data_IF_421557841035
#
_entry.id   IF_421557841035
#
_cell.length_a   1.000
_cell.length_b   1.000
_cell.length_c   1.000
_cell.angle_alpha   90.00
_cell.angle_beta   90.00
_cell.angle_gamma   90.00
#
_symmetry.space_group_name_H-M   'P 1'
#
loop_
_entity.id
_entity.type
_entity.pdbx_description
1 polymer ?
#
# COMPACT_ATOMS: atom_id res chain seq x y z
N UNK A 1 -35.93 -32.59 -26.23
CA UNK A 1 -36.15 -32.07 -25.50
C UNK A 1 -36.32 -32.20 -23.93
N UNK A 2 -36.22 -31.74 -22.85
CA UNK A 2 -36.60 -31.90 -22.25
C UNK A 2 -37.96 -31.09 -21.65
N UNK A 3 -38.59 -31.84 -21.01
CA UNK A 3 -40.17 -30.98 -20.89
C UNK A 3 -40.28 -31.73 -19.51
N UNK A 4 -41.39 -30.62 -19.38
CA UNK A 4 -42.16 -30.91 -17.72
C UNK A 4 -42.76 -32.35 -16.87
N UNK A 5 -43.71 -32.40 -18.04
CA UNK A 5 -44.55 -33.93 -18.36
C UNK A 5 -43.65 -35.09 -17.94
N UNK A 6 -42.74 -35.07 -18.58
CA UNK A 6 -41.44 -36.31 -18.39
C UNK A 6 -41.13 -36.12 -16.68
N UNK A 7 -40.25 -35.23 -16.55
CA UNK A 7 -40.09 -34.85 -15.25
C UNK A 7 -41.36 -35.39 -13.53
N UNK A 8 -42.25 -35.16 -13.96
CA UNK A 8 -43.13 -35.70 -13.23
C UNK A 8 -43.39 -37.28 -13.08
N UNK A 9 -43.69 -37.46 -14.62
CA UNK A 9 -43.93 -39.28 -14.82
C UNK A 9 -42.46 -40.03 -14.14
N UNK A 10 -41.04 -39.30 -13.95
CA UNK A 10 -40.25 -40.10 -13.28
C UNK A 10 -40.24 -39.94 -12.00
N UNK A 11 -40.76 -38.92 -11.39
CA UNK A 11 -41.12 -38.50 -10.01
C UNK A 11 -42.07 -39.51 -9.40
N UNK A 12 -43.03 -39.89 -10.28
CA UNK A 12 -44.18 -41.03 -9.72
C UNK A 12 -43.89 -42.17 -10.06
N UNK A 13 -42.64 -42.52 -10.74
CA UNK A 13 -42.40 -44.04 -10.87
C UNK A 13 -41.17 -44.37 -10.75
N UNK A 14 -40.40 -44.35 -9.58
CA UNK A 14 -38.87 -44.41 -9.45
C UNK A 14 -38.70 -45.73 -9.17
N UNK A 15 -39.42 -47.54 -9.75
CA UNK A 15 -38.77 -48.24 -10.24
C UNK A 15 -38.39 -48.34 -12.21
N UNK A 16 -38.56 -47.55 -12.76
CA UNK A 16 -38.33 -47.40 -14.46
C UNK A 16 -36.86 -46.74 -15.20
N UNK A 17 -36.82 -45.84 -14.07
CA UNK A 17 -35.16 -44.70 -14.57
C UNK A 17 -35.66 -44.42 -15.93
N UNK A 18 -36.53 -43.91 -16.66
CA UNK A 18 -36.51 -43.07 -17.82
C UNK A 18 -35.15 -41.98 -17.18
N UNK A 19 -34.14 -41.90 -17.97
CA UNK A 19 -32.93 -40.61 -17.81
C UNK A 19 -33.34 -39.50 -18.90
N UNK A 20 -33.07 -38.44 -18.35
CA UNK A 20 -33.48 -37.23 -19.35
C UNK A 20 -32.35 -36.49 -19.79
N UNK A 21 -31.45 -36.22 -18.77
CA UNK A 21 -30.04 -35.27 -18.74
C UNK A 21 -29.23 -36.74 -19.66
N UNK A 22 -28.66 -36.45 -21.12
CA UNK A 22 -27.77 -37.39 -21.76
C UNK A 22 -26.72 -36.63 -22.48
N UNK A 23 -25.36 -37.27 -21.94
CA UNK A 23 -24.20 -37.03 -22.76
C UNK A 23 -24.19 -36.79 -24.09
N UNK A 24 -23.74 -36.37 -24.95
CA UNK A 24 -23.68 -36.10 -26.23
C UNK A 24 -24.82 -34.90 -26.67
N UNK A 25 -25.86 -34.89 -25.79
CA UNK A 25 -26.96 -33.85 -26.28
C UNK A 25 -26.44 -32.46 -26.21
N UNK A 26 -26.84 -31.51 -26.60
CA UNK A 26 -26.32 -30.13 -26.73
C UNK A 26 -27.90 -29.14 -26.32
N UNK A 27 -27.47 -29.11 -24.94
CA UNK A 27 -28.67 -28.02 -24.18
C UNK A 27 -28.26 -26.29 -24.66
N UNK A 28 -29.30 -25.94 -25.01
CA UNK A 28 -29.64 -24.73 -24.86
C UNK A 28 -29.40 -23.71 -24.07
N UNK A 29 -29.84 -22.43 -24.17
CA UNK A 29 -29.51 -21.93 -23.03
C UNK A 29 -30.78 -21.62 -22.79
N UNK A 30 -32.00 -22.38 -23.15
CA UNK A 30 -33.91 -22.50 -22.56
C UNK A 30 -33.92 -23.90 -21.56
N UNK A 31 -33.29 -25.10 -22.42
CA UNK A 31 -32.98 -26.03 -22.06
C UNK A 31 -32.19 -25.91 -20.37
N UNK A 32 -31.42 -25.28 -20.69
CA UNK A 32 -30.68 -24.81 -18.84
C UNK A 32 -31.50 -24.30 -17.68
N UNK A 33 -32.12 -23.04 -18.30
CA UNK A 33 -33.31 -22.14 -17.88
C UNK A 33 -34.09 -23.03 -17.43
N UNK A 34 -34.59 -23.96 -18.14
CA UNK A 34 -35.75 -25.29 -17.57
C UNK A 34 -35.09 -25.89 -16.19
N UNK A 35 -33.91 -26.99 -16.77
CA UNK A 35 -33.66 -27.12 -15.52
C UNK A 35 -32.84 -26.31 -14.10
N UNK A 36 -32.91 -25.12 -14.38
CA UNK A 36 -32.90 -24.33 -13.31
C UNK A 36 -34.19 -24.32 -12.05
N UNK A 37 -35.35 -23.55 -13.79
CA UNK A 37 -37.02 -23.84 -12.87
C UNK A 37 -37.01 -25.12 -12.20
N UNK A 38 -37.06 -26.45 -12.79
CA UNK A 38 -37.20 -27.78 -12.09
C UNK A 38 -36.04 -27.84 -10.67
N UNK A 39 -34.80 -27.83 -11.01
CA UNK A 39 -34.60 -27.26 -9.94
C UNK A 39 -34.54 -26.59 -8.69
N UNK A 40 -35.38 -25.72 -8.84
CA UNK A 40 -35.74 -25.25 -7.68
C UNK A 40 -37.12 -25.47 -7.08
N UNK A 41 -37.67 -26.01 -7.93
CA UNK A 41 -39.10 -26.97 -8.16
C UNK A 41 -39.58 -28.12 -7.19
N UNK A 42 -37.88 -29.02 -7.42
CA UNK A 42 -38.05 -30.16 -6.78
C UNK A 42 -36.21 -30.19 -6.58
N UNK A 43 -35.92 -29.58 -6.41
CA UNK A 43 -34.55 -29.95 -5.52
C UNK A 43 -33.44 -30.50 -6.34
N UNK A 44 -32.36 -30.04 -6.02
CA UNK A 44 -30.76 -30.82 -6.73
C UNK A 44 -30.94 -31.73 -6.80
N UNK A 45 -30.99 -32.88 -5.68
CA UNK A 45 -31.19 -34.16 -5.27
C UNK A 45 -31.94 -35.08 -6.65
N UNK A 46 -33.24 -34.02 -6.88
CA UNK A 46 -34.12 -34.81 -7.34
C UNK A 46 -33.84 -34.36 -9.02
N UNK A 47 -33.33 -33.69 -9.24
CA UNK A 47 -33.21 -33.32 -10.91
C UNK A 47 -31.65 -34.22 -11.19
N UNK A 48 -31.08 -34.23 -10.37
CA UNK A 48 -29.60 -35.08 -10.67
C UNK A 48 -29.70 -36.22 -10.30
N UNK A 49 -31.17 -36.81 -10.20
CA UNK A 49 -31.42 -38.55 -10.45
C UNK A 49 -31.87 -38.26 -11.82
N UNK A 50 -32.64 -37.72 -12.59
CA UNK A 50 -32.61 -37.48 -13.97
C UNK A 50 -31.35 -37.68 -15.19
N UNK A 51 -30.15 -37.96 -14.41
CA UNK A 51 -28.81 -38.15 -15.18
C UNK A 51 -28.75 -39.60 -15.27
N UNK A 52 -28.17 -39.58 -17.01
CA UNK A 52 -27.10 -41.20 -17.31
C UNK A 52 -26.49 -41.84 -15.73
N UNK A 53 -26.34 -43.21 -16.15
CA UNK A 53 -25.39 -43.61 -15.07
C UNK A 53 -24.19 -43.38 -15.04
N UNK A 54 -23.08 -43.43 -14.32
CA UNK A 54 -21.33 -42.93 -14.24
C UNK A 54 -21.11 -44.27 -15.29
N UNK A 55 -21.52 -44.81 -15.99
CA UNK A 55 -21.05 -45.82 -17.09
C UNK A 55 -19.91 -45.68 -18.11
N UNK A 56 -20.30 -44.48 -18.20
CA UNK A 56 -19.53 -43.72 -19.22
C UNK A 56 -18.86 -42.72 -18.84
N UNK A 57 -18.01 -43.15 -18.11
CA UNK A 57 -16.74 -42.19 -17.23
C UNK A 57 -16.19 -41.12 -18.08
N UNK A 58 -16.40 -40.71 -19.44
CA UNK A 58 -15.58 -39.67 -20.14
C UNK A 58 -16.60 -39.26 -21.20
N UNK A 59 -17.97 -39.36 -21.14
CA UNK A 59 -18.54 -38.69 -22.11
C UNK A 59 -18.47 -37.59 -21.65
N UNK A 60 -18.62 -36.51 -22.51
CA UNK A 60 -19.23 -34.51 -22.42
C UNK A 60 -20.43 -34.35 -22.80
N UNK A 61 -21.22 -33.43 -21.83
CA UNK A 61 -22.13 -32.25 -21.75
C UNK A 61 -21.77 -31.11 -23.06
N UNK A 62 -22.96 -31.11 -24.02
CA UNK A 62 -22.63 -30.57 -24.69
C UNK A 62 -23.69 -29.20 -24.64
N UNK A 63 -22.96 -27.90 -24.17
CA UNK A 63 -23.95 -26.73 -23.76
C UNK A 63 -23.85 -25.37 -24.26
N UNK A 64 -24.58 -24.88 -25.18
CA UNK A 64 -24.89 -23.24 -25.63
C UNK A 64 -25.42 -22.16 -24.31
N UNK A 65 -24.43 -21.62 -23.69
CA UNK A 65 -24.84 -20.75 -22.68
C UNK A 65 -24.32 -19.56 -23.03
N UNK A 66 -24.78 -18.17 -22.38
CA UNK A 66 -24.49 -16.72 -22.71
C UNK A 66 -23.12 -16.77 -21.21
N UNK A 67 -22.36 -16.31 -21.35
CA UNK A 67 -20.96 -15.69 -20.78
C UNK A 67 -21.66 -14.72 -20.37
N UNK A 68 -21.53 -14.57 -19.08
CA UNK A 68 -21.86 -13.46 -17.97
C UNK A 68 -21.18 -12.05 -18.26
N UNK A 69 -19.51 -12.58 -18.77
CA UNK A 69 -18.64 -11.38 -18.88
C UNK A 69 -18.55 -10.43 -20.25
N UNK A 70 -19.01 -11.52 -20.81
CA UNK A 70 -19.01 -10.82 -22.34
C UNK A 70 -20.27 -10.77 -22.82
N UNK A 71 -21.17 -11.05 -22.19
CA UNK A 71 -22.75 -11.37 -22.89
C UNK A 71 -22.70 -12.12 -24.16
N UNK A 72 -21.45 -12.91 -24.95
CA UNK A 72 -21.53 -13.55 -26.05
C UNK A 72 -22.34 -14.99 -25.81
N UNK A 73 -22.78 -15.91 -26.49
CA UNK A 73 -23.01 -17.84 -26.19
C UNK A 73 -21.89 -18.23 -26.88
N UNK A 74 -22.06 -18.96 -25.92
CA UNK A 74 -20.60 -19.62 -26.26
C UNK A 74 -20.83 -21.80 -25.91
N UNK A 75 -20.33 -22.38 -27.39
CA UNK A 75 -20.73 -23.85 -27.29
C UNK A 75 -19.22 -24.69 -26.64
N UNK A 76 -20.25 -25.16 -25.44
CA UNK A 76 -18.82 -25.77 -24.63
C UNK A 76 -18.89 -26.81 -24.46
N UNK A 77 -17.71 -27.75 -24.28
CA UNK A 77 -17.88 -29.14 -23.93
C UNK A 77 -17.72 -29.46 -22.72
N UNK A 78 -18.59 -29.86 -21.62
CA UNK A 78 -18.16 -29.46 -20.39
C UNK A 78 -18.83 -31.10 -19.32
N UNK A 79 -17.52 -31.10 -18.58
CA UNK A 79 -17.73 -32.37 -17.68
C UNK A 79 -19.14 -32.66 -17.13
N UNK A 80 -19.25 -33.41 -16.07
CA UNK A 80 -20.41 -33.52 -15.37
C UNK A 80 -20.61 -32.57 -14.14
N UNK A 81 -19.36 -32.50 -13.72
CA UNK A 81 -18.94 -30.98 -12.29
C UNK A 81 -19.27 -29.99 -13.18
N UNK A 82 -18.60 -29.78 -13.93
CA UNK A 82 -18.84 -27.96 -14.73
C UNK A 82 -20.54 -27.94 -14.91
N UNK A 83 -21.02 -28.89 -15.58
CA UNK A 83 -22.33 -28.93 -15.77
C UNK A 83 -23.93 -28.44 -14.71
N UNK A 84 -23.33 -29.27 -13.57
CA UNK A 84 -24.31 -29.12 -12.53
C UNK A 84 -23.96 -27.88 -11.89
N UNK A 85 -22.51 -27.79 -11.83
CA UNK A 85 -21.95 -25.55 -11.42
C UNK A 85 -22.43 -25.23 -12.27
N UNK A 86 -22.77 -24.83 -13.58
CA UNK A 86 -23.57 -24.23 -13.69
C UNK A 86 -25.13 -24.04 -13.44
N UNK A 87 -25.71 -25.26 -12.83
CA UNK A 87 -27.13 -25.02 -12.47
C UNK A 87 -26.90 -24.24 -11.45
N UNK A 88 -25.66 -24.41 -10.48
CA UNK A 88 -25.67 -24.42 -9.08
C UNK A 88 -25.61 -22.69 -8.84
N UNK A 89 -24.72 -22.45 -9.85
CA UNK A 89 -24.49 -21.04 -10.29
C UNK A 89 -25.84 -20.10 -10.57
N UNK A 90 -26.49 -20.66 -11.00
CA UNK A 90 -28.17 -20.37 -11.38
C UNK A 90 -27.72 -20.12 -13.21
N UNK A 91 -26.99 -20.49 -14.14
CA UNK A 91 -26.76 -20.15 -15.20
C UNK A 91 -25.77 -19.12 -15.61
N UNK A 92 -25.35 -18.60 -14.16
CA UNK A 92 -24.06 -17.83 -14.71
C UNK A 92 -22.80 -18.37 -14.95
N UNK A 93 -22.86 -18.54 -16.26
CA UNK A 93 -21.14 -19.43 -16.56
C UNK A 93 -20.29 -17.87 -16.94
N UNK A 94 -18.90 -18.07 -16.49
CA UNK A 94 -18.17 -17.32 -16.81
C UNK A 94 -16.67 -18.29 -17.99
N UNK A 95 -17.01 -17.53 -19.33
CA UNK A 95 -15.98 -18.41 -20.04
C UNK A 95 -14.50 -18.27 -19.77
N UNK A 96 -14.12 -18.94 -19.42
CA UNK A 96 -12.21 -19.32 -19.06
C UNK A 96 -11.70 -18.05 -19.71
N UNK A 97 -11.20 -17.92 -21.13
CA UNK A 97 -10.57 -16.59 -21.56
C UNK A 97 -11.05 -15.81 -21.38
N UNK A 98 -11.93 -15.30 -21.48
CA UNK A 98 -12.89 -13.75 -20.93
C UNK A 98 -12.65 -13.45 -19.49
N UNK A 99 -12.60 -14.36 -18.64
CA UNK A 99 -11.92 -14.42 -17.25
C UNK A 99 -10.38 -14.12 -17.28
N UNK A 100 -9.96 -14.59 -18.09
CA UNK A 100 -8.23 -14.59 -18.08
C UNK A 100 -8.03 -13.56 -18.62
N UNK A 101 -8.90 -12.63 -19.67
CA UNK A 101 -8.53 -11.63 -19.99
C UNK A 101 -9.00 -10.32 -19.05
N UNK A 102 -9.88 -10.60 -18.70
CA UNK A 102 -10.49 -9.39 -17.57
C UNK A 102 -9.58 -9.72 -16.50
N UNK A 103 -8.90 -10.89 -15.60
CA UNK A 103 -8.20 -10.47 -14.64
C UNK A 103 -6.62 -10.39 -15.38
N UNK A 104 -6.35 -10.13 -16.18
CA UNK A 104 -5.09 -9.65 -17.09
C UNK A 104 -5.18 -8.61 -16.63
N UNK A 105 -6.44 -7.42 -17.19
CA UNK A 105 -6.76 -6.71 -17.60
C UNK A 105 -6.96 -5.48 -16.38
N UNK A 106 -7.49 -6.45 -14.89
CA UNK A 106 -7.61 -5.65 -13.38
C UNK A 106 -5.96 -5.59 -12.79
N UNK A 107 -4.98 -6.94 -13.42
CA UNK A 107 -3.49 -6.77 -12.65
C UNK A 107 -2.88 -5.45 -13.65
N UNK A 108 -3.29 -5.38 -15.00
CA UNK A 108 -2.71 -4.23 -15.11
C UNK A 108 -3.11 -2.73 -14.94
N UNK A 109 -4.35 -2.92 -14.48
CA UNK A 109 -5.03 -1.98 -13.57
C UNK A 109 -4.29 -1.34 -12.32
N UNK A 110 -4.45 -2.65 -11.67
CA UNK A 110 -3.37 -2.53 -10.50
C UNK A 110 -2.08 -1.87 -10.35
N UNK A 111 -1.59 -2.68 -10.66
CA UNK A 111 0.07 -2.15 -11.53
C UNK A 111 0.00 -0.91 -11.52
N UNK A 112 -0.67 -0.22 -12.83
CA UNK A 112 -0.44 1.31 -12.74
C UNK A 112 -1.05 2.17 -11.53
N UNK A 113 -2.14 1.68 -11.02
CA UNK A 113 -2.36 2.32 -9.65
C UNK A 113 -1.35 2.28 -8.57
N UNK A 114 -0.84 1.55 -8.03
CA UNK A 114 0.12 1.34 -7.64
C UNK A 114 1.37 2.39 -7.70
N UNK A 115 2.50 2.20 -9.08
CA UNK A 115 2.77 3.41 -10.14
C UNK A 115 2.77 4.89 -10.00
N UNK A 116 1.11 4.74 -9.84
CA UNK A 116 0.43 6.16 -9.36
C UNK A 116 0.60 6.83 -8.46
N UNK A 117 0.47 5.81 -7.37
CA UNK A 117 0.56 6.08 -5.56
C UNK A 117 1.69 6.32 -4.91
N UNK A 118 2.88 5.06 -5.83
CA UNK A 118 4.28 5.88 -5.39
C UNK A 118 4.63 6.91 -5.88
N UNK A 119 4.23 7.59 -7.18
CA UNK A 119 4.99 8.54 -7.39
C UNK A 119 4.29 9.75 -7.02
N UNK A 120 2.76 9.41 -6.63
CA UNK A 120 2.60 10.55 -5.11
C UNK A 120 3.15 10.68 -4.52
N UNK A 121 3.33 10.06 -3.66
CA UNK A 121 4.02 9.51 -2.39
C UNK A 121 5.69 9.90 -2.73
N UNK A 122 6.75 10.06 -3.72
CA UNK A 122 7.46 10.63 -4.10
C UNK A 122 7.37 11.82 -4.44
N UNK A 123 6.79 12.13 -4.94
CA UNK A 123 5.84 14.41 -5.03
C UNK A 123 5.49 14.44 -3.59
N UNK A 124 4.86 14.12 -2.84
CA UNK A 124 4.63 14.31 -1.48
C UNK A 124 6.07 14.50 -0.32
N UNK A 125 6.75 13.31 -0.57
CA UNK A 125 8.22 13.45 0.42
C UNK A 125 9.25 15.02 -0.40
N UNK A 126 9.31 14.75 -1.51
CA UNK A 126 9.83 16.38 -2.10
C UNK A 126 9.00 17.37 -1.81
N UNK A 127 7.80 17.73 -1.24
CA UNK A 127 7.38 19.15 -1.19
C UNK A 127 7.48 18.98 0.16
N UNK A 128 7.45 17.83 1.28
CA UNK A 128 7.54 17.99 2.49
C UNK A 128 9.31 18.56 2.65
N UNK A 129 9.86 17.99 2.18
CA UNK A 129 11.50 18.29 1.96
C UNK A 129 11.57 19.65 1.88
N UNK A 130 11.04 20.15 1.01
CA UNK A 130 11.61 21.70 0.28
C UNK A 130 10.93 22.68 1.34
N UNK A 131 9.30 22.38 2.12
CA UNK A 131 8.57 23.02 3.04
C UNK A 131 9.80 22.91 4.72
N UNK A 132 10.69 21.44 4.63
CA UNK A 132 11.12 21.86 5.75
C UNK A 132 12.80 22.74 5.64
N UNK A 133 13.22 22.60 4.33
CA UNK A 133 14.14 23.68 4.73
C UNK A 133 13.67 24.91 4.54
N UNK A 134 13.05 25.33 3.40
CA UNK A 134 12.54 26.67 3.60
C UNK A 134 11.80 27.55 4.96
N UNK A 135 11.02 26.54 5.84
CA UNK A 135 10.67 26.69 7.24
C UNK A 135 11.84 26.64 8.19
N UNK A 136 12.49 25.81 8.14
CA UNK A 136 13.85 26.00 9.39
C UNK A 136 15.11 26.06 9.19
N UNK A 137 15.56 26.04 7.70
CA UNK A 137 17.19 26.10 7.06
C UNK A 137 17.27 27.34 6.37
N UNK A 138 16.32 28.23 6.27
CA UNK A 138 16.26 29.46 5.57
C UNK A 138 17.04 30.63 6.99
N UNK A 139 18.22 31.19 6.82
CA UNK A 139 18.74 32.27 7.84
C UNK A 139 18.22 33.22 8.05
N UNK A 140 17.04 33.28 6.93
CA UNK A 140 16.21 34.66 6.79
C UNK A 140 15.01 34.78 7.78
N UNK A 141 14.59 33.77 8.31
CA UNK A 141 13.93 32.81 9.16
C UNK A 141 13.55 32.85 10.46
N UNK A 142 12.88 33.01 11.21
CA UNK A 142 12.60 32.98 12.65
C UNK A 142 11.44 32.03 13.14
N UNK A 143 11.89 31.57 14.55
CA UNK A 143 10.61 31.46 15.02
C UNK A 143 9.60 32.34 15.62
N UNK A 144 8.21 32.24 15.46
CA UNK A 144 7.03 32.93 15.63
C UNK A 144 7.53 32.51 17.23
N UNK A 145 7.01 34.25 18.45
CA UNK A 145 7.13 34.19 19.48
C UNK A 145 6.29 33.24 20.58
N UNK A 146 5.35 32.39 20.13
CA UNK A 146 4.21 32.22 20.42
C UNK A 146 4.96 30.36 20.94
N UNK A 147 6.27 29.81 19.89
CA UNK A 147 6.27 28.46 19.78
C UNK A 147 7.47 28.37 20.64
N UNK A 148 6.95 27.29 21.90
CA UNK A 148 7.81 27.16 23.06
C UNK A 148 8.96 26.47 23.11
N UNK A 149 10.37 27.12 23.59
CA UNK A 149 11.31 26.38 23.31
C UNK A 149 11.39 25.13 23.00
N UNK A 150 10.96 24.24 24.43
CA UNK A 150 10.82 22.64 24.07
C UNK A 150 9.96 22.24 22.47
N UNK A 151 9.12 22.84 21.64
CA UNK A 151 8.37 22.58 20.68
C UNK A 151 9.00 22.86 19.58
N UNK A 152 10.00 23.78 19.57
CA UNK A 152 11.23 24.08 18.64
C UNK A 152 12.03 22.80 17.95
N UNK A 153 12.32 22.70 18.84
CA UNK A 153 13.29 21.10 19.06
C UNK A 153 12.45 19.94 18.09
N UNK A 154 11.23 19.91 18.68
CA UNK A 154 10.39 18.79 17.92
C UNK A 154 9.84 19.15 16.62
N UNK A 155 9.62 19.77 16.32
CA UNK A 155 9.35 20.41 14.92
C UNK A 155 10.33 20.02 14.08
N UNK A 156 11.87 21.04 14.41
CA UNK A 156 13.12 20.58 13.53
C UNK A 156 13.34 18.58 13.65
N UNK A 157 12.95 18.65 14.73
CA UNK A 157 13.30 16.71 14.89
C UNK A 157 12.45 15.59 14.30
N UNK A 158 11.29 15.88 13.93
CA UNK A 158 10.89 15.33 12.56
C UNK A 158 11.42 15.25 11.64
N UNK A 159 10.33 13.39 10.74
CA UNK A 159 11.08 14.10 9.63
C UNK A 159 9.97 14.97 8.72
N UNK A 160 11.12 15.88 7.54
CA UNK A 160 12.29 15.16 6.80
C UNK A 160 13.73 15.70 7.28
N UNK A 161 14.02 15.59 8.74
CA UNK A 161 15.26 16.11 9.27
C UNK A 161 16.02 15.45 8.96
N UNK A 162 16.25 14.22 8.71
CA UNK A 162 17.09 13.10 8.55
C UNK A 162 17.24 12.34 6.97
N UNK A 163 16.34 13.39 6.22
CA UNK A 163 16.93 12.85 4.46
C UNK A 163 18.04 13.38 4.42
N UNK A 164 18.28 12.58 3.20
CA UNK A 164 19.62 13.28 2.23
C UNK A 164 19.69 14.20 1.42
N UNK A 165 18.69 14.54 1.29
CA UNK A 165 17.98 15.91 0.56
C UNK A 165 18.53 16.80 1.81
N UNK A 166 18.07 17.14 2.95
CA UNK A 166 18.11 18.24 3.73
C UNK A 166 19.35 18.06 4.46
N UNK A 167 19.91 16.78 4.86
CA UNK A 167 21.69 16.46 5.23
C UNK A 167 22.55 16.98 4.21
N UNK A 168 22.26 17.07 2.87
CA UNK A 168 22.98 17.70 1.85
C UNK A 168 22.78 19.07 1.69
N UNK A 169 21.59 19.72 1.84
CA UNK A 169 21.34 21.07 1.84
C UNK A 169 22.37 21.50 2.84
N UNK A 170 21.89 21.23 4.26
CA UNK A 170 22.67 21.91 5.76
C UNK A 170 24.35 21.80 5.46
N UNK A 171 25.23 20.78 4.54
CA UNK A 171 26.36 20.65 3.73
C UNK A 171 26.91 21.78 2.86
N UNK A 172 26.09 22.02 2.30
CA UNK A 172 26.43 23.08 0.91
C UNK A 172 25.94 24.71 1.42
N UNK A 173 25.27 24.46 2.42
CA UNK A 173 25.11 25.99 3.69
C UNK A 173 26.17 26.79 3.61
N UNK A 174 26.54 27.64 3.60
CA UNK A 174 27.69 28.68 4.19
C UNK A 174 27.12 28.53 6.17
N UNK A 175 28.56 28.39 6.66
CA UNK A 175 28.81 27.76 7.79
C UNK A 175 27.92 28.87 9.19
N UNK A 176 28.32 30.39 8.69
CA UNK A 176 27.77 31.38 8.84
C UNK A 176 26.24 31.57 8.98
N UNK A 177 25.61 31.20 8.04
CA UNK A 177 24.09 31.16 7.04
C UNK A 177 24.00 29.74 8.20
N UNK A 178 24.35 29.15 8.25
CA UNK A 178 23.59 27.60 8.88
C UNK A 178 23.37 27.83 10.76
N UNK A 179 24.22 29.19 10.87
CA UNK A 179 23.64 29.00 12.69
C UNK A 179 22.93 29.87 13.19
N UNK A 180 22.61 30.85 11.87
CA UNK A 180 21.31 31.94 11.71
C UNK A 180 20.16 31.18 11.81
N UNK A 181 20.00 29.52 10.89
CA UNK A 181 19.22 29.10 10.85
C UNK A 181 17.53 28.85 11.87
N UNK A 182 16.91 28.48 11.87
CA UNK A 182 15.90 28.23 13.14
C UNK A 182 16.25 27.13 13.55
N UNK A 183 16.65 25.96 12.75
CA UNK A 183 16.93 24.73 12.87
C UNK A 183 18.20 24.44 14.14
N UNK A 184 19.21 25.10 13.54
CA UNK A 184 20.98 25.71 14.47
C UNK A 184 20.01 25.81 15.84
N UNK A 185 18.94 27.09 15.81
CA UNK A 185 18.47 27.73 17.02
C UNK A 185 17.88 26.81 17.72
N UNK A 186 17.09 26.08 17.61
CA UNK A 186 16.53 25.14 18.02
C UNK A 186 17.32 24.08 18.70
N UNK A 187 18.45 23.72 17.67
CA UNK A 187 19.28 22.84 18.29
C UNK A 187 19.81 22.92 19.66
N UNK A 188 20.65 24.19 19.48
CA UNK A 188 21.68 24.29 20.39
C UNK A 188 20.63 25.36 21.29
N UNK A 189 19.61 25.88 21.65
CA UNK A 189 18.77 25.85 22.69
C UNK A 189 18.54 24.60 23.43
N UNK A 190 18.29 23.48 22.86
CA UNK A 190 17.93 21.93 23.34
C UNK A 190 18.88 21.71 24.45
N UNK A 191 20.44 21.74 23.31
CA UNK A 191 21.79 21.78 24.52
C UNK A 191 21.81 22.66 25.30
N UNK A 192 21.79 23.59 25.34
CA UNK A 192 21.73 24.54 26.30
C UNK A 192 20.95 24.10 27.67
N UNK A 193 19.41 23.97 27.49
CA UNK A 193 18.69 23.50 28.30
C UNK A 193 19.51 22.00 28.94
N UNK A 194 19.37 21.44 28.36
CA UNK A 194 20.41 19.55 28.54
C UNK A 194 21.53 20.59 30.01
N UNK A 195 22.07 21.15 29.62
CA UNK A 195 23.29 21.73 30.26
C UNK A 195 23.10 22.55 31.53
N UNK A 196 21.60 22.84 31.58
CA UNK A 196 20.80 23.71 32.91
C UNK A 196 21.08 25.47 32.73
N UNK A 197 21.44 25.70 31.27
CA UNK A 197 21.94 27.13 30.76
C UNK A 197 23.76 27.22 31.89
N UNK A 198 24.39 25.82 31.88
CA UNK A 198 25.62 26.54 32.34
C UNK A 198 26.85 25.86 31.31
N UNK A 199 27.66 26.37 31.31
CA UNK A 199 29.42 25.93 30.96
C UNK A 199 29.30 24.53 31.36
N UNK A 200 29.56 23.23 30.46
CA UNK A 200 30.01 22.20 31.02
C UNK A 200 31.38 22.02 31.80
N UNK A 201 31.79 22.58 31.05
CA UNK A 201 33.64 22.58 32.19
C UNK A 201 33.71 23.53 33.06
N UNK A 202 33.16 24.79 33.17
CA UNK A 202 33.28 25.56 34.31
C UNK A 202 32.41 25.87 35.13
N UNK A 203 30.80 25.02 34.67
CA UNK A 203 29.80 26.07 35.34
C UNK A 203 28.96 27.44 35.12
N UNK A 204 29.91 28.21 34.53
CA UNK A 204 29.86 29.44 34.16
C UNK A 204 28.24 29.64 33.84
N UNK A 205 27.57 30.68 34.24
CA UNK A 205 25.82 31.09 33.39
C UNK A 205 25.68 32.47 32.77
N UNK A 206 26.94 32.75 32.43
CA UNK A 206 26.98 33.76 31.28
C UNK A 206 27.29 33.66 30.25
N UNK A 207 26.68 33.87 28.64
CA UNK A 207 27.41 34.00 28.07
C UNK A 207 27.60 32.35 27.37
N UNK A 208 26.50 31.55 27.45
CA UNK A 208 26.91 30.02 27.35
C UNK A 208 26.50 29.73 25.95
N UNK A 209 27.20 28.99 24.88
CA UNK A 209 26.78 29.22 23.35
C UNK A 209 27.45 27.28 23.03
N UNK A 210 26.78 26.78 21.88
CA UNK A 210 26.88 25.93 21.73
C UNK A 210 28.09 25.34 20.58
N UNK A 211 29.28 24.50 21.23
CA UNK A 211 29.84 24.04 20.39
C UNK A 211 29.90 22.90 19.95
N UNK A 212 30.15 22.38 18.65
CA UNK A 212 30.89 21.36 17.96
C UNK A 212 31.90 20.26 18.60
N UNK A 213 31.95 19.45 19.42
CA UNK A 213 33.07 18.73 19.54
C UNK A 213 33.89 18.16 18.69
N UNK A 214 33.36 17.83 17.36
CA UNK A 214 33.70 17.49 15.89
C UNK A 214 32.82 17.65 14.62
N UNK A 215 33.15 18.59 13.91
CA UNK A 215 32.79 19.47 12.84
C UNK A 215 32.06 17.99 12.18
N UNK A 216 32.59 16.49 12.37
CA UNK A 216 32.18 15.51 11.04
C UNK A 216 30.58 15.49 11.82
N UNK A 217 30.29 15.95 12.43
CA UNK A 217 28.08 15.85 12.50
C UNK A 217 27.58 17.24 12.05
N UNK A 218 28.23 17.94 11.30
CA UNK A 218 27.35 19.24 10.81
C UNK A 218 26.48 18.23 9.82
N UNK A 219 25.42 19.29 10.17
CA UNK A 219 23.95 18.54 9.52
C UNK A 219 23.50 17.58 10.24
N UNK A 220 23.86 16.75 11.63
CA UNK A 220 23.39 15.54 11.52
C UNK A 220 23.11 15.55 13.60
N UNK A 221 23.06 16.95 13.44
CA UNK A 221 23.41 17.41 15.49
C UNK A 221 22.10 17.00 15.71
N UNK A 222 20.67 16.80 15.26
CA UNK A 222 19.95 16.13 15.90
C UNK A 222 20.07 14.62 16.35
N UNK A 223 20.54 13.86 15.37
CA UNK A 223 20.89 12.34 15.87
C UNK A 223 22.33 12.49 16.91
N UNK A 224 23.35 13.47 16.85
CA UNK A 224 24.60 13.56 17.63
C UNK A 224 24.75 14.64 18.52
N UNK A 225 23.31 15.31 19.29
CA UNK A 225 23.55 15.52 20.66
C UNK A 225 24.74 15.73 21.55
N UNK A 226 24.99 14.51 21.47
CA UNK A 226 26.33 14.27 22.83
C UNK A 226 27.72 14.91 22.75
N UNK A 227 27.94 15.44 20.86
CA UNK A 227 28.74 15.64 19.88
C UNK A 227 28.65 17.34 20.51
N UNK A 228 27.49 17.57 20.86
CA UNK A 228 27.44 19.08 21.19
C UNK A 228 27.82 19.02 22.46
N UNK A 229 28.50 20.70 22.94
CA UNK A 229 28.93 20.95 24.03
C UNK A 229 28.50 22.43 24.52
N UNK A 230 27.71 22.74 25.88
CA UNK A 230 27.34 24.12 25.86
C UNK A 230 28.36 24.71 26.29
N UNK A 231 29.48 25.83 26.53
CA UNK A 231 30.72 26.34 27.15
C UNK A 231 30.03 27.48 27.28
N UNK A 232 30.74 28.30 27.86
CA UNK A 232 30.79 30.19 27.86
C UNK A 232 31.78 30.65 27.48
N UNK A 233 31.88 31.64 26.88
CA UNK A 233 32.69 32.48 25.90
C UNK A 233 33.73 32.03 26.55
N UNK A 234 34.96 32.34 27.42
CA UNK A 234 36.20 31.90 28.07
C UNK A 234 36.14 30.78 27.94
N UNK A 235 35.67 29.79 27.59
CA UNK A 235 36.01 28.08 26.95
C UNK A 235 36.11 27.82 26.17
N UNK A 236 35.04 28.58 25.26
CA UNK A 236 34.35 28.39 24.18
C UNK A 236 35.71 28.47 23.13
N UNK A 237 36.24 29.98 23.60
CA UNK A 237 37.63 30.72 22.79
C UNK A 237 38.79 29.33 22.83
N UNK A 238 39.03 28.70 24.03
CA UNK A 238 39.97 27.89 23.94
C UNK A 238 40.31 27.32 23.03
N UNK A 239 38.96 26.58 22.37
CA UNK A 239 38.70 25.58 21.53
C UNK A 239 38.86 26.24 20.27
N UNK A 240 38.51 27.03 19.96
CA UNK A 240 38.65 27.30 18.48
C UNK A 240 40.47 27.88 17.90
N UNK A 241 41.07 28.39 19.15
CA UNK A 241 42.65 28.27 18.81
C UNK A 241 43.23 27.13 18.61
N UNK A 242 42.70 25.94 19.37
CA UNK A 242 43.22 24.97 18.72
C UNK A 242 43.25 24.19 17.34
N UNK A 243 41.83 24.52 16.71
CA UNK A 243 40.98 23.95 15.65
C UNK A 243 41.43 24.39 14.25
N UNK A 244 42.68 25.48 14.02
CA UNK A 244 43.02 26.09 13.50
C UNK A 244 44.56 25.58 12.71
N UNK A 245 45.00 24.54 13.74
CA UNK A 245 46.26 23.63 13.55
C UNK A 245 46.42 22.65 12.24
N UNK A 246 44.90 21.92 12.16
CA UNK A 246 45.25 21.05 11.52
C UNK A 246 44.45 21.32 10.21
N UNK A 247 44.72 22.12 9.21
CA UNK A 247 44.11 22.19 7.70
C UNK A 247 45.24 22.39 6.95
N UNK A 248 46.09 21.93 7.02
CA UNK A 248 47.20 21.68 5.70
C UNK A 248 47.35 20.33 5.56
#
# INVERSE_FOLDING_TARGET
MINEKGIHNYLALVAKRPRFIQRGVLYTTKDINFLLEMTEKYGKTAVGRLYEPLSDVNGSFWAKIVCFVCNKTHKNKLSRTKFEAILDAKGKFHYPSCVAEQNATAAIARKKSGELHKKNQEIADQDAIQTYIDQYLDPDKSWVSEVKHYDRFRSVASWPSTSEAVLQHIKEMDYIDFLETPYWKAVAQKVRYKAKFRCQLCNAMQGVYVHHRTYSIHGNEINKLNDLIALCEKCHQTFHVESEVHND
#
